data_IF_035388546721
#
_entry.id   IF_035388546721
#
_cell.length_a   1.000
_cell.length_b   1.000
_cell.length_c   1.000
_cell.angle_alpha   90.00
_cell.angle_beta   90.00
_cell.angle_gamma   90.00
#
_symmetry.space_group_name_H-M   'P 1'
#
loop_
_entity.id
_entity.type
_entity.pdbx_description
1 polymer ?
#
# COMPACT_ATOMS: atom_id res chain seq x y z
N UNK A 1 -8.83 -7.30 -9.10
CA UNK A 1 -7.83 -6.30 -9.64
C UNK A 1 -8.02 -4.42 -9.81
N UNK A 2 -9.04 -4.24 -10.43
CA UNK A 2 -9.39 -3.06 -10.55
C UNK A 2 -10.17 -2.04 -9.62
N UNK A 3 -10.95 -3.27 -9.15
CA UNK A 3 -11.63 -2.57 -7.68
C UNK A 3 -10.56 -1.69 -6.62
N UNK A 4 -9.29 -3.24 -6.46
CA UNK A 4 -8.24 -2.60 -5.20
C UNK A 4 -7.86 -1.16 -6.11
N UNK A 5 -7.36 -1.07 -7.38
CA UNK A 5 -6.53 -0.11 -7.95
C UNK A 5 -7.80 1.20 -7.49
N UNK A 6 -9.34 1.15 -7.75
CA UNK A 6 -9.86 2.30 -7.57
C UNK A 6 -10.08 2.50 -6.22
N UNK A 7 -9.94 1.49 -5.19
CA UNK A 7 -9.65 1.76 -3.28
C UNK A 7 -8.56 2.33 -3.22
N UNK A 8 -7.47 2.30 -3.30
CA UNK A 8 -6.31 2.72 -3.33
C UNK A 8 -6.30 3.97 -3.99
N UNK A 9 -6.92 4.22 -5.12
CA UNK A 9 -6.85 5.72 -5.82
C UNK A 9 -7.58 6.51 -5.23
N UNK A 10 -9.03 5.99 -4.21
CA UNK A 10 -9.41 7.20 -3.37
C UNK A 10 -8.69 7.66 -2.09
N UNK A 11 -7.59 6.89 -1.82
CA UNK A 11 -6.12 7.77 -0.89
C UNK A 11 -5.23 8.23 -1.84
N UNK A 12 -5.34 8.91 -3.31
CA UNK A 12 -4.36 9.59 -3.52
C UNK A 12 -3.90 10.60 -2.94
N UNK A 13 -4.60 11.67 -2.28
CA UNK A 13 -4.08 12.85 -1.54
C UNK A 13 -3.38 12.58 -0.36
N UNK A 14 -3.07 11.31 -0.05
CA UNK A 14 -2.62 10.57 1.11
C UNK A 14 -1.49 10.27 0.45
N UNK A 15 -0.88 9.66 -0.58
CA UNK A 15 0.19 9.18 -1.64
C UNK A 15 0.53 10.43 -1.77
N UNK A 16 0.22 11.94 -2.05
CA UNK A 16 0.86 12.94 -2.54
C UNK A 16 1.49 13.36 -1.76
N UNK A 17 0.63 13.09 -0.64
CA UNK A 17 1.33 13.65 1.22
C UNK A 17 2.49 12.98 1.93
N UNK A 18 2.70 11.87 1.65
CA UNK A 18 3.61 10.86 1.54
C UNK A 18 5.09 11.06 1.06
N UNK A 19 4.95 11.48 -0.27
CA UNK A 19 6.08 12.07 -0.74
C UNK A 19 6.86 13.15 0.01
N UNK A 20 6.21 14.12 0.29
CA UNK A 20 6.76 14.76 1.22
C UNK A 20 7.30 14.41 2.40
N UNK A 21 6.51 13.79 3.12
CA UNK A 21 6.50 13.72 4.83
C UNK A 21 7.20 12.16 4.96
N UNK A 22 6.83 11.05 3.98
CA UNK A 22 7.49 9.52 5.03
C UNK A 22 7.24 9.04 6.17
N UNK A 23 6.09 9.34 6.93
CA UNK A 23 6.12 9.02 7.90
C UNK A 23 4.63 7.72 7.92
N UNK A 24 4.43 7.02 9.47
CA UNK A 24 3.37 5.88 9.04
C UNK A 24 2.06 6.73 9.15
N UNK A 25 1.83 8.03 9.55
CA UNK A 25 0.47 8.72 9.66
C UNK A 25 0.45 9.10 8.24
N UNK A 26 1.17 9.22 6.99
CA UNK A 26 0.80 9.51 5.75
C UNK A 26 0.69 8.48 5.08
N UNK A 27 1.38 7.02 5.43
CA UNK A 27 1.11 5.72 4.41
C UNK A 27 -0.08 5.39 4.07
N UNK A 28 -0.53 4.82 3.25
CA UNK A 28 -1.22 4.27 2.07
C UNK A 28 -1.89 3.02 2.94
N UNK A 29 -3.45 2.97 3.62
CA UNK A 29 -4.23 2.00 4.33
C UNK A 29 -4.05 1.13 3.40
N UNK A 30 -4.26 -0.77 4.24
CA UNK A 30 -4.06 -1.75 3.20
C UNK A 30 -5.26 -2.14 3.02
N UNK A 31 -6.20 -1.83 4.45
CA UNK A 31 -7.76 -2.38 4.79
C UNK A 31 -8.95 -1.09 4.31
N UNK A 32 -9.53 -1.90 3.17
CA UNK A 32 -10.59 -1.57 2.07
C UNK A 32 -11.58 -1.90 2.26
N UNK A 33 -12.92 -1.18 2.69
CA UNK A 33 -13.79 -2.00 3.00
C UNK A 33 -14.52 -2.34 1.80
N UNK A 34 -15.25 -3.53 1.77
CA UNK A 34 -15.44 -4.28 0.37
C UNK A 34 -16.21 -3.98 -0.39
N UNK A 35 -17.67 -3.50 -0.17
CA UNK A 35 -18.76 -2.54 -0.47
C UNK A 35 -18.35 -1.67 -1.08
N UNK A 36 -17.91 -0.23 -0.56
CA UNK A 36 -17.63 0.76 -0.95
C UNK A 36 -16.13 1.20 -1.28
N UNK A 37 -14.80 0.72 -0.73
CA UNK A 37 -13.67 0.49 -1.33
C UNK A 37 -13.17 1.73 -0.57
N UNK A 38 -13.71 2.12 0.62
CA UNK A 38 -13.19 3.09 1.33
C UNK A 38 -11.70 2.60 2.46
N UNK A 39 -11.00 3.61 2.40
CA UNK A 39 -9.69 2.48 3.53
C UNK A 39 -10.51 2.57 5.09
N UNK A 40 -10.78 1.64 5.83
CA UNK A 40 -11.09 0.80 7.24
C UNK A 40 -9.96 1.96 8.38
N UNK A 41 -10.58 2.53 8.68
CA UNK A 41 -9.84 3.60 10.28
C UNK A 41 -10.02 2.99 11.00
N UNK A 42 -9.01 2.58 11.45
CA UNK A 42 -8.41 1.66 13.17
C UNK A 42 -7.35 2.43 13.72
N UNK A 43 -7.78 2.80 15.45
CA UNK A 43 -6.53 3.77 15.87
C UNK A 43 -5.67 2.88 16.53
N UNK A 44 -6.10 0.93 16.52
CA UNK A 44 -5.65 0.36 16.91
C UNK A 44 -4.18 0.03 15.87
N UNK A 45 -4.63 -0.67 15.15
CA UNK A 45 -3.80 -0.96 13.61
C UNK A 45 -2.68 0.34 12.83
N UNK A 46 -1.73 0.16 13.01
CA UNK A 46 -0.85 0.74 12.97
C UNK A 46 0.66 0.11 12.04
N UNK A 47 -0.33 -0.43 10.85
CA UNK A 47 0.25 -1.57 10.02
C UNK A 47 0.17 -0.85 8.49
N UNK A 48 1.66 -0.52 7.80
CA UNK A 48 1.51 -0.21 6.90
C UNK A 48 1.86 -1.33 5.61
N UNK A 49 1.83 -1.76 6.12
CA UNK A 49 1.71 -3.31 5.07
C UNK A 49 2.30 -3.46 3.59
N UNK A 50 3.36 -3.22 3.71
CA UNK A 50 4.21 -2.96 2.04
C UNK A 50 3.93 -3.56 1.22
N UNK A 51 3.84 -4.77 2.03
CA UNK A 51 3.65 -6.93 1.47
C UNK A 51 2.36 -6.61 0.40
N UNK A 52 1.18 -5.99 1.12
CA UNK A 52 0.09 -6.06 0.22
C UNK A 52 0.13 -5.20 -1.08
N UNK A 53 0.69 -4.04 -1.55
CA UNK A 53 1.34 -3.00 -2.42
C UNK A 53 2.08 -3.51 -2.84
N UNK A 54 3.12 -4.36 -2.84
CA UNK A 54 4.05 -5.06 -3.44
C UNK A 54 3.58 -6.65 -4.29
N UNK A 55 2.89 -6.75 -3.29
CA UNK A 55 2.09 -8.30 -4.01
C UNK A 55 1.37 -8.00 -5.20
N UNK A 56 0.33 -6.80 -5.07
CA UNK A 56 -0.44 -6.32 -5.44
C UNK A 56 0.09 -5.77 -7.13
N UNK A 57 1.55 -5.54 -7.03
CA UNK A 57 2.28 -4.51 -8.22
C UNK A 57 2.47 -5.75 -8.99
N UNK A 58 2.91 -7.27 -8.19
CA UNK A 58 3.58 -8.32 -9.00
C UNK A 58 2.37 -8.69 -9.72
N UNK A 59 1.46 -8.95 -8.98
CA UNK A 59 0.01 -9.66 -9.45
C UNK A 59 -0.59 -8.51 -10.75
N UNK A 60 -0.48 -7.05 -10.81
CA UNK A 60 -0.54 -6.62 -11.55
C UNK A 60 -0.01 -6.50 -12.97
N UNK A 61 1.62 -6.69 -12.96
CA UNK A 61 2.09 -7.08 -13.87
C UNK A 61 1.86 -8.42 -14.19
N UNK A 62 1.74 -9.43 -13.92
CA UNK A 62 1.64 -10.30 -14.62
C UNK A 62 0.32 -10.65 -15.13
N UNK A 63 -0.76 -9.96 -15.11
CA UNK A 63 -1.97 -9.95 -15.63
C UNK A 63 -1.83 -8.97 -16.63
N UNK A 64 -1.32 -7.96 -16.72
CA UNK A 64 -0.87 -7.17 -18.34
C UNK A 64 -0.19 -7.81 -19.02
N UNK A 65 0.62 -8.55 -18.39
CA UNK A 65 1.51 -9.70 -19.70
C UNK A 65 0.70 -10.53 -20.00
N UNK A 66 -0.09 -11.14 -19.41
CA UNK A 66 -0.93 -12.38 -19.82
C UNK A 66 -1.91 -11.99 -21.06
N UNK A 67 -2.32 -10.26 -21.09
CA UNK A 67 -2.78 -9.35 -22.08
C UNK A 67 -4.21 -8.64 -21.67
N UNK A 68 -4.07 -9.14 -20.24
CA UNK A 68 -5.52 -8.38 -19.84
C UNK A 68 -4.83 -6.63 -19.34
N UNK A 69 -6.20 -5.74 -20.03
CA UNK A 69 -6.36 -4.64 -19.86
C UNK A 69 -7.09 -4.13 -18.91
N UNK A 70 -5.82 -3.61 -17.71
CA UNK A 70 -6.46 -3.21 -16.00
C UNK A 70 -6.16 -1.84 -16.45
N UNK A 71 -5.54 -1.15 -17.25
CA UNK A 71 -5.08 -0.07 -16.61
C UNK A 71 -5.32 1.05 -18.14
N UNK A 72 -6.50 1.85 -18.09
CA UNK A 72 -6.82 2.27 -19.35
C UNK A 72 -6.70 4.01 -19.04
N UNK A 73 -6.77 4.64 -17.71
CA UNK A 73 -6.53 6.27 -17.77
C UNK A 73 -5.01 6.66 -17.75
N UNK A 74 -5.20 8.11 -18.24
CA UNK A 74 -3.26 8.66 -17.86
C UNK A 74 -3.34 8.95 -15.92
N UNK A 75 -4.57 8.99 -15.73
CA UNK A 75 -4.70 9.18 -13.94
C UNK A 75 -4.11 8.08 -13.35
N UNK A 76 -4.83 6.64 -13.59
CA UNK A 76 -4.29 5.67 -13.07
C UNK A 76 -3.25 5.33 -13.74
N UNK A 77 -2.47 5.63 -14.62
CA UNK A 77 -1.25 4.78 -14.92
C UNK A 77 -0.27 6.18 -14.04
N UNK A 78 -0.69 7.19 -13.99
CA UNK A 78 -0.34 8.17 -12.88
C UNK A 78 0.02 7.78 -11.34
N UNK A 79 -1.21 7.18 -11.18
CA UNK A 79 -1.24 6.21 -9.64
C UNK A 79 -0.66 5.39 -9.22
N UNK A 80 -0.40 4.54 -10.61
CA UNK A 80 0.29 3.23 -10.41
C UNK A 80 2.14 3.60 -10.55
N UNK A 81 2.13 4.94 -11.13
CA UNK A 81 3.58 5.27 -10.78
C UNK A 81 3.95 5.73 -9.14
N UNK A 82 2.89 6.32 -8.51
CA UNK A 82 3.15 7.14 -7.85
C UNK A 82 3.02 5.84 -6.81
N UNK A 83 2.79 4.78 -7.01
CA UNK A 83 2.32 3.63 -6.04
C UNK A 83 3.91 2.77 -6.02
N UNK A 84 4.35 2.85 -7.02
CA UNK A 84 6.01 2.30 -7.11
C UNK A 84 6.81 3.26 -6.60
N UNK A 85 6.78 4.60 -6.63
CA UNK A 85 7.68 5.26 -5.81
C UNK A 85 7.46 5.39 -4.38
N UNK A 86 6.29 5.15 -3.84
CA UNK A 86 5.87 4.26 -2.69
C UNK A 86 6.69 3.31 -1.94
N UNK A 87 6.48 2.20 -2.41
CA UNK A 87 7.07 0.93 -2.41
C UNK A 87 8.42 1.35 -2.62
N UNK A 88 9.28 2.44 -3.21
CA UNK A 88 10.94 2.53 -3.13
C UNK A 88 11.05 3.11 -1.73
N UNK A 89 10.26 3.96 -1.09
CA UNK A 89 10.49 5.00 -0.49
C UNK A 89 9.85 4.29 1.44
N UNK A 90 9.13 3.71 1.38
CA UNK A 90 8.19 2.95 2.30
C UNK A 90 9.06 1.65 3.20
N UNK A 91 9.89 1.01 2.33
CA UNK A 91 10.61 0.17 3.17
C UNK A 91 11.96 0.36 3.55
N UNK A 92 12.19 1.71 4.22
CA UNK A 92 12.85 2.54 5.04
C UNK A 92 12.15 2.82 6.13
N UNK A 93 10.59 2.42 6.40
CA UNK A 93 9.71 2.94 7.46
C UNK A 93 9.33 1.79 8.37
N UNK A 94 9.93 1.76 9.38
CA UNK A 94 9.44 0.44 10.52
C UNK A 94 8.05 -0.05 10.25
N UNK A 95 7.63 -1.27 9.94
CA UNK A 95 6.76 -1.67 10.04
C UNK A 95 6.28 -2.70 10.68
N UNK A 96 5.38 -3.57 10.77
CA UNK A 96 5.14 -5.14 11.41
C UNK A 96 4.83 -5.48 9.83
N UNK A 97 5.35 -7.21 10.22
CA UNK A 97 5.41 -8.22 9.17
C UNK A 97 4.14 -8.58 8.88
N UNK A 98 4.11 -9.19 7.39
CA UNK A 98 3.11 -9.83 7.18
C UNK A 98 1.54 -10.72 7.93
N UNK A 99 2.10 -11.14 9.52
CA UNK A 99 1.27 -11.57 10.41
C UNK A 99 0.59 -10.76 11.32
N UNK A 100 1.28 -8.93 11.14
CA UNK A 100 0.40 -7.90 11.51
C UNK A 100 0.97 -8.12 13.53
N UNK A 101 1.68 -8.81 14.18
CA UNK A 101 2.08 -9.05 15.08
C UNK A 101 3.24 -9.02 15.53
N UNK A 102 4.08 -7.83 15.12
CA UNK A 102 5.43 -6.95 15.08
C UNK A 102 6.90 -8.11 15.48
N UNK A 103 7.28 -7.44 16.02
CA UNK A 103 8.74 -8.83 16.00
C UNK A 103 8.20 -9.97 15.94
N UNK A 104 8.97 -11.33 15.92
CA UNK A 104 8.86 -12.26 15.81
C UNK A 104 8.43 -12.71 17.30
N UNK A 105 8.43 -12.33 18.18
CA UNK A 105 8.40 -12.52 19.83
C UNK A 105 7.25 -11.74 20.10
N UNK A 106 6.11 -11.29 18.84
CA UNK A 106 4.88 -10.87 19.27
C UNK A 106 4.58 -10.10 20.02
N UNK A 107 5.80 -8.97 20.08
CA UNK A 107 5.49 -7.63 21.41
C UNK A 107 4.82 -6.22 20.79
N UNK A 108 3.91 -6.18 20.21
CA UNK A 108 3.90 -5.40 18.96
C UNK A 108 4.96 -4.30 19.06
N UNK A 109 5.84 -4.38 18.70
CA UNK A 109 7.19 -3.76 18.36
C UNK A 109 7.52 -3.36 16.37
N UNK A 110 7.69 -2.81 15.83
CA UNK A 110 7.89 -2.52 14.66
C UNK A 110 8.69 -2.95 14.49
N UNK A 111 8.85 -3.94 13.22
CA UNK A 111 10.67 -4.68 12.85
C UNK A 111 11.26 -3.13 11.87
N UNK A 112 12.74 -3.25 11.62
CA UNK A 112 13.15 -2.38 11.37
C UNK A 112 13.42 -3.60 9.76
N UNK A 113 13.11 -3.24 9.08
CA UNK A 113 13.05 -3.25 7.93
C UNK A 113 14.56 -3.79 6.70
N UNK A 114 15.48 -2.29 7.34
CA UNK A 114 17.08 -2.57 6.55
C UNK A 114 17.50 -1.24 7.92
N UNK A 115 18.63 -1.14 7.95
CA UNK A 115 19.12 -0.02 8.35
C UNK A 115 19.82 0.69 8.06
#
# INVERSE_FOLDING_TARGET
MRSILMGWMQQSARLEYFKRVQNLDTCLHSRLDYETGEPIYDDQYKNLQMDCIGLYVIQLVQMIHSGLQIVYTKDEVAFVQNLVFYLERAYRIPDYGMWERGTKQNRNITELHAR
#
